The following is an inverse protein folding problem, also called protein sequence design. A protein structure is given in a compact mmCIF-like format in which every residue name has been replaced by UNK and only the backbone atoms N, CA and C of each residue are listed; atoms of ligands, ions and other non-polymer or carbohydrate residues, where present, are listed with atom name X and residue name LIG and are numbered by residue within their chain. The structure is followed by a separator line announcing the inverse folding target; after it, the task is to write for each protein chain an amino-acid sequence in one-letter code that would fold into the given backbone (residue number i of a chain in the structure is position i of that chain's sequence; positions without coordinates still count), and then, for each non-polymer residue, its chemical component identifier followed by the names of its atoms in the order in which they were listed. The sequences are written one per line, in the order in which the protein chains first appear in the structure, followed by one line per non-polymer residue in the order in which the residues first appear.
data_IF_705546494521
#
_entry.id   IF_705546494521
#
_cell.length_a   1.000
_cell.length_b   1.000
_cell.length_c   1.000
_cell.angle_alpha   90.00
_cell.angle_beta   90.00
_cell.angle_gamma   90.00
#
_symmetry.space_group_name_H-M   'P 1'
#
loop_
_entity.id
_entity.type
_entity.pdbx_description
1 polymer ?
#
# COMPACT_ATOMS: atom_id res chain seq x y z
N UNK A 1 -17.30 29.14 11.30
CA UNK A 1 -15.94 28.39 11.37
C UNK A 1 -15.21 28.52 9.74
N UNK A 2 -15.78 28.56 8.76
CA UNK A 2 -15.30 29.02 7.82
C UNK A 2 -14.66 30.44 7.14
N UNK A 3 -15.69 31.86 8.63
CA UNK A 3 -14.82 33.39 8.28
C UNK A 3 -13.32 32.68 8.62
N UNK A 4 -12.77 32.41 9.70
CA UNK A 4 -11.55 32.69 10.57
C UNK A 4 -10.29 31.99 9.16
N UNK A 5 -10.71 31.25 8.56
CA UNK A 5 -10.00 30.52 7.64
C UNK A 5 -10.01 31.56 6.28
N UNK A 6 -11.28 31.94 5.83
CA UNK A 6 -11.25 32.94 4.99
C UNK A 6 -10.32 34.50 5.22
N UNK A 7 -10.65 34.95 6.35
CA UNK A 7 -9.83 35.93 6.66
C UNK A 7 -8.40 36.15 7.19
N UNK A 8 -7.52 34.98 7.61
CA UNK A 8 -6.84 34.70 7.70
C UNK A 8 -5.64 34.72 6.47
N UNK A 9 -6.64 33.75 5.79
CA UNK A 9 -6.05 33.59 3.90
C UNK A 9 -6.05 34.65 3.54
N UNK A 10 -6.72 35.91 3.70
CA UNK A 10 -7.11 37.81 3.28
C UNK A 10 -5.86 38.31 3.71
N UNK A 11 -5.38 38.46 4.73
CA UNK A 11 -4.61 38.70 5.76
C UNK A 11 -3.04 38.01 4.52
N UNK A 12 -3.00 36.98 4.84
CA UNK A 12 -1.82 36.87 4.16
C UNK A 12 -1.58 36.67 3.15
N UNK A 13 -2.91 36.70 2.22
CA UNK A 13 -3.29 37.76 0.55
C UNK A 13 -2.49 39.07 0.15
N UNK A 14 -3.18 40.19 0.88
CA UNK A 14 -2.64 41.23 1.19
C UNK A 14 -1.12 41.29 1.27
N UNK A 15 -0.65 40.59 2.18
CA UNK A 15 0.95 40.80 2.37
C UNK A 15 1.67 39.78 1.28
N UNK A 16 1.03 39.01 0.88
CA UNK A 16 1.59 38.38 -1.06
C UNK A 16 1.41 39.24 -1.89
N UNK A 17 0.56 39.90 -1.95
CA UNK A 17 0.61 41.13 -3.25
C UNK A 17 1.63 42.33 -3.07
N UNK A 18 1.95 42.39 -1.67
CA UNK A 18 2.84 43.60 -1.51
C UNK A 18 4.13 43.60 -1.97
N UNK A 19 4.47 42.14 -0.99
CA UNK A 19 5.85 41.84 -1.31
C UNK A 19 6.05 41.51 -2.97
N UNK A 20 5.46 40.91 -3.78
CA UNK A 20 5.40 40.32 -4.89
C UNK A 20 5.35 41.66 -5.78
N UNK A 21 4.85 43.03 -5.14
CA UNK A 21 4.98 44.39 -6.32
C UNK A 21 6.39 44.58 -6.25
N UNK A 22 7.23 45.08 -4.90
CA UNK A 22 8.15 45.67 -4.45
C UNK A 22 9.14 44.46 -5.24
N UNK A 23 9.32 43.11 -5.09
CA UNK A 23 10.28 42.50 -6.36
C UNK A 23 10.09 42.46 -7.80
N UNK A 24 9.09 43.04 -7.84
CA UNK A 24 8.90 43.19 -9.38
C UNK A 24 9.70 44.39 -10.01
N UNK A 25 9.14 45.92 -9.08
CA UNK A 25 10.06 46.81 -9.28
C UNK A 25 11.68 46.41 -8.71
N UNK A 26 12.12 45.96 -7.96
CA UNK A 26 13.60 45.88 -8.06
C UNK A 26 13.98 45.01 -9.43
N UNK A 27 13.60 44.05 -9.74
CA UNK A 27 13.70 43.28 -10.92
C UNK A 27 13.79 43.99 -12.16
N UNK A 28 12.95 45.10 -11.93
CA UNK A 28 13.14 46.47 -13.11
C UNK A 28 14.22 47.13 -13.02
N UNK A 29 14.48 47.81 -11.96
CA UNK A 29 15.62 48.29 -11.25
C UNK A 29 16.93 47.89 -11.84
N UNK A 30 16.88 46.67 -11.55
CA UNK A 30 18.38 45.60 -11.76
C UNK A 30 18.51 45.59 -13.44
N UNK A 31 17.58 45.53 -13.96
CA UNK A 31 17.66 45.36 -15.14
C UNK A 31 18.14 47.16 -15.96
N UNK A 32 17.24 48.06 -15.64
CA UNK A 32 17.68 49.42 -16.00
C UNK A 32 19.01 49.85 -15.48
N UNK A 33 19.50 49.69 -14.48
CA UNK A 33 20.99 49.50 -13.45
C UNK A 33 22.28 49.43 -14.48
N UNK A 34 22.02 48.44 -16.09
CA UNK A 34 23.00 48.06 -17.01
C UNK A 34 23.22 49.20 -17.77
N UNK A 35 22.54 50.44 -18.00
CA UNK A 35 22.74 51.38 -18.32
C UNK A 35 22.25 52.89 -17.44
N UNK A 36 22.96 53.12 -16.64
CA UNK A 36 22.55 53.52 -15.69
C UNK A 36 22.36 55.28 -16.23
N UNK A 37 23.18 56.07 -16.87
CA UNK A 37 23.46 57.26 -17.65
C UNK A 37 21.68 57.76 -17.86
N UNK A 38 21.30 56.67 -18.85
CA UNK A 38 20.38 56.68 -19.72
C UNK A 38 19.39 56.00 -18.93
N UNK A 39 19.04 55.66 -18.06
CA UNK A 39 17.53 55.20 -17.08
C UNK A 39 17.60 55.90 -16.16
N UNK A 40 18.57 57.23 -15.77
CA UNK A 40 18.73 57.45 -13.96
C UNK A 40 17.05 57.73 -13.78
N UNK A 41 16.53 58.42 -14.07
CA UNK A 41 14.62 58.64 -13.91
C UNK A 41 13.88 57.92 -13.74
N UNK A 42 14.18 56.79 -14.82
CA UNK A 42 13.32 55.34 -14.75
C UNK A 42 13.73 54.61 -13.35
N UNK A 43 14.90 54.66 -12.99
CA UNK A 43 15.66 53.94 -11.83
C UNK A 43 14.88 54.68 -10.81
N UNK A 44 14.84 55.75 -10.44
CA UNK A 44 14.54 56.81 -9.50
C UNK A 44 13.02 56.75 -9.30
N UNK A 45 12.52 56.14 -9.93
CA UNK A 45 10.95 56.25 -10.36
C UNK A 45 10.42 54.82 -9.67
N UNK A 46 11.49 53.25 -10.12
CA UNK A 46 11.21 52.32 -9.91
C UNK A 46 11.79 51.96 -8.03
N UNK A 47 12.63 52.72 -7.27
CA UNK A 47 12.94 53.01 -6.16
C UNK A 47 12.12 53.59 -5.54
N UNK A 48 11.03 54.47 -6.10
CA UNK A 48 9.83 55.75 -5.42
C UNK A 48 8.99 54.08 -5.11
N UNK A 49 8.64 53.80 -6.02
CA UNK A 49 7.39 52.65 -5.98
C UNK A 49 7.62 51.72 -5.12
N UNK A 50 9.15 51.37 -4.90
CA UNK A 50 9.61 50.64 -3.89
C UNK A 50 9.31 51.14 -2.17
N UNK A 51 9.98 52.27 -2.44
CA UNK A 51 9.07 52.99 -1.00
C UNK A 51 7.75 52.94 -0.54
N UNK A 52 7.36 53.59 -1.67
CA UNK A 52 5.78 53.52 -1.73
C UNK A 52 4.98 52.06 -1.23
N UNK A 53 5.54 51.44 -1.53
CA UNK A 53 5.15 49.93 -1.34
C UNK A 53 5.46 49.54 -0.15
N UNK A 54 6.96 49.41 0.19
CA UNK A 54 7.33 49.12 1.45
C UNK A 54 6.84 50.12 3.30
N UNK A 55 6.33 51.60 2.72
CA UNK A 55 5.38 52.37 3.36
C UNK A 55 3.93 51.73 3.72
N UNK A 56 2.90 50.98 2.60
CA UNK A 56 2.08 50.41 2.21
C UNK A 56 2.17 48.58 3.13
N UNK A 57 3.55 48.75 3.46
CA UNK A 57 3.86 47.35 4.84
C UNK A 57 3.92 48.38 5.74
N UNK A 58 2.94 48.61 6.52
CA UNK A 58 2.54 49.83 7.47
C UNK A 58 3.02 49.02 8.71
N UNK A 59 3.41 47.73 8.94
CA UNK A 59 4.62 47.09 10.00
C UNK A 59 5.48 45.98 9.47
N UNK A 60 6.54 45.53 9.44
CA UNK A 60 6.92 44.14 9.48
C UNK A 60 6.09 43.44 10.61
N UNK A 61 5.77 44.82 11.83
CA UNK A 61 5.13 43.54 12.94
C UNK A 61 3.65 43.14 12.36
N UNK A 62 3.11 44.15 11.41
CA UNK A 62 1.59 43.62 11.24
C UNK A 62 1.77 41.85 10.26
N UNK A 63 2.87 41.65 9.04
CA UNK A 63 3.58 40.79 8.66
C UNK A 63 3.84 39.51 10.33
N UNK A 64 4.75 40.22 10.90
CA UNK A 64 4.60 39.06 12.08
C UNK A 64 3.82 38.69 12.94
N UNK A 65 3.00 39.81 12.99
CA UNK A 65 1.93 39.46 14.29
C UNK A 65 0.57 38.04 13.16
N UNK A 66 0.65 38.75 11.72
CA UNK A 66 0.00 37.71 11.00
C UNK A 66 0.48 36.35 11.00
N UNK A 67 1.88 36.20 10.97
CA UNK A 67 2.34 34.75 10.90
C UNK A 67 2.22 34.26 12.10
N UNK A 68 2.51 35.04 13.10
CA UNK A 68 1.98 34.94 14.71
C UNK A 68 0.41 34.14 15.15
N UNK A 69 -0.07 34.74 14.66
CA UNK A 69 -2.12 34.25 14.33
C UNK A 69 -1.60 32.89 13.79
N UNK A 70 -0.95 32.96 12.61
CA UNK A 70 -1.38 31.49 12.05
C UNK A 70 -1.08 30.34 12.86
N UNK A 71 -0.03 30.84 13.15
CA UNK A 71 0.87 29.90 14.24
C UNK A 71 -0.25 28.86 15.35
N UNK A 72 -0.61 30.37 15.80
CA UNK A 72 -1.50 29.89 17.40
C UNK A 72 -2.71 29.92 16.54
N UNK A 73 -3.27 29.59 15.79
CA UNK A 73 -4.51 28.89 15.20
C UNK A 73 -3.85 27.53 14.56
N UNK A 74 -2.97 27.36 14.18
CA UNK A 74 -2.38 25.94 13.43
C UNK A 74 -2.61 25.26 15.09
N UNK A 75 -2.16 25.66 15.94
CA UNK A 75 -1.58 25.20 17.35
C UNK A 75 -2.82 24.82 18.02
N UNK A 76 -3.90 25.67 18.21
CA UNK A 76 -5.48 25.56 18.59
C UNK A 76 -5.97 24.29 18.01
N UNK A 77 -6.25 24.60 16.72
CA UNK A 77 -6.80 23.86 15.84
C UNK A 77 -6.25 21.91 16.39
N UNK A 78 -5.00 21.97 16.28
CA UNK A 78 -4.06 20.67 17.15
C UNK A 78 -5.19 20.35 18.04
N UNK A 79 -4.83 21.15 19.09
CA UNK A 79 -5.82 20.62 20.15
C UNK A 79 -6.92 20.58 20.11
N UNK A 80 -8.12 20.92 19.25
CA UNK A 80 -9.52 20.82 19.09
C UNK A 80 -9.74 19.68 18.43
N UNK A 81 -8.89 19.33 17.83
CA UNK A 81 -9.13 18.26 16.69
C UNK A 81 -8.63 16.89 17.13
N UNK A 82 -7.80 16.83 18.52
CA UNK A 82 -7.06 15.55 19.47
C UNK A 82 -8.71 14.57 19.47
N UNK A 83 -9.24 15.78 20.12
CA UNK A 83 -10.62 14.55 21.25
C UNK A 83 -11.57 14.06 19.83
N UNK A 84 -11.90 15.25 18.60
CA UNK A 84 -12.40 14.09 17.44
C UNK A 84 -11.87 12.92 16.94
N UNK A 85 -10.53 13.30 16.79
CA UNK A 85 -9.56 12.10 16.27
C UNK A 85 -10.12 11.02 16.99
N UNK A 86 -9.94 11.11 18.45
CA UNK A 86 -10.25 9.83 19.43
C UNK A 86 -11.66 9.24 18.84
N UNK A 87 -12.28 9.93 19.18
CA UNK A 87 -13.84 9.80 18.63
C UNK A 87 -13.85 9.06 17.43
N UNK A 88 -13.63 9.20 16.78
CA UNK A 88 -13.66 9.02 15.28
C UNK A 88 -13.12 7.78 14.94
N UNK A 89 -11.53 7.15 15.72
CA UNK A 89 -10.96 6.01 16.10
C UNK A 89 -12.11 5.00 16.34
N UNK A 90 -12.44 5.55 17.96
CA UNK A 90 -13.25 4.22 18.39
C UNK A 90 -14.61 4.51 17.27
N UNK A 91 -15.35 5.24 17.02
CA UNK A 91 -16.81 4.73 16.11
C UNK A 91 -16.28 4.04 15.08
N UNK A 92 -15.25 3.87 14.33
CA UNK A 92 -15.33 3.33 12.69
C UNK A 92 -14.35 1.68 13.42
N UNK A 93 -13.53 1.30 14.56
CA UNK A 93 -13.65 0.31 14.77
C UNK A 93 -14.75 -0.33 15.40
N UNK A 94 -15.67 0.22 16.30
CA UNK A 94 -16.91 -0.49 16.56
C UNK A 94 -17.86 -0.60 15.46
N UNK A 95 -17.64 0.16 14.87
CA UNK A 95 -18.85 0.48 13.46
C UNK A 95 -18.70 -1.07 12.47
N UNK A 96 -16.87 -0.55 12.30
CA UNK A 96 -16.38 -1.88 11.23
C UNK A 96 -16.59 -3.38 11.76
N UNK A 97 -16.03 -3.86 13.21
CA UNK A 97 -16.50 -4.70 14.15
C UNK A 97 -18.23 -5.30 13.65
N UNK A 98 -18.91 -4.67 14.05
CA UNK A 98 -20.55 -4.51 14.04
C UNK A 98 -20.62 -5.03 12.68
N UNK A 99 -20.40 -4.21 11.31
CA UNK A 99 -20.22 -4.61 10.21
C UNK A 99 -19.89 -6.26 9.69
N UNK A 100 -19.07 -6.25 9.66
CA UNK A 100 -18.01 -7.16 9.45
C UNK A 100 -18.63 -8.76 10.11
N UNK A 101 -18.91 -8.44 11.38
CA UNK A 101 -19.79 -9.45 12.35
C UNK A 101 -21.05 -9.52 11.49
N UNK A 102 -21.93 -8.68 10.90
CA UNK A 102 -23.09 -9.14 10.13
C UNK A 102 -23.12 -9.78 9.07
N UNK A 103 -21.70 -10.31 8.21
CA UNK A 103 -21.39 -10.51 7.60
C UNK A 103 -20.86 -11.85 7.94
N UNK A 104 -20.69 -12.52 8.89
CA UNK A 104 -19.75 -13.72 9.52
C UNK A 104 -18.43 -13.51 9.29
N UNK A 105 -17.90 -12.58 9.48
CA UNK A 105 -16.40 -12.15 9.90
C UNK A 105 -15.45 -11.74 10.97
N UNK A 106 -14.88 -12.09 11.93
CA UNK A 106 -14.46 -11.81 12.68
C UNK A 106 -13.62 -10.58 12.43
N UNK A 107 -13.39 -9.50 12.82
CA UNK A 107 -11.82 -8.80 12.58
C UNK A 107 -11.07 -8.78 13.85
N UNK A 108 -9.76 -8.70 14.07
CA UNK A 108 -8.68 -8.81 15.07
C UNK A 108 -7.90 -7.26 14.96
N UNK A 109 -7.50 -7.08 15.86
CA UNK A 109 -6.42 -6.09 16.23
C UNK A 109 -6.98 -4.48 16.75
N UNK A 110 -6.30 -3.53 16.01
CA UNK A 110 -6.62 -2.20 16.77
C UNK A 110 -6.39 -1.06 15.34
N UNK A 111 -6.80 -0.40 15.10
CA UNK A 111 -6.99 1.23 14.27
C UNK A 111 -5.55 1.77 14.67
N UNK A 112 -4.34 1.71 13.65
CA UNK A 112 -4.49 1.80 12.09
C UNK A 112 -4.88 0.31 11.59
N UNK A 113 -4.48 -0.49 12.07
CA UNK A 113 -4.35 -2.01 11.99
C UNK A 113 -5.17 -3.19 12.06
N UNK A 114 -6.06 -3.46 11.48
CA UNK A 114 -7.34 -4.49 11.55
C UNK A 114 -6.81 -5.66 10.81
N UNK A 115 -7.06 -7.22 11.01
CA UNK A 115 -6.98 -7.38 10.43
C UNK A 115 -8.40 -8.81 10.01
N UNK A 116 -8.81 -9.48 9.30
CA UNK A 116 -9.54 -9.98 8.67
C UNK A 116 -9.14 -11.43 8.29
N UNK A 117 -9.47 -12.22 8.63
CA UNK A 117 -9.08 -13.91 8.23
C UNK A 117 -7.37 -13.71 7.92
N UNK A 118 -7.26 -13.97 6.52
CA UNK A 118 -5.90 -13.90 6.20
C UNK A 118 -5.25 -12.18 5.82
N UNK A 119 -6.29 -11.79 6.07
CA UNK A 119 -6.34 -10.08 5.04
C UNK A 119 -5.70 -9.03 6.39
N UNK A 120 -4.55 -8.26 6.11
CA UNK A 120 -4.28 -7.23 7.66
C UNK A 120 -5.06 -5.78 6.35
N UNK A 121 -5.69 -5.12 6.85
CA UNK A 121 -6.35 -3.59 6.42
C UNK A 121 -5.68 -2.23 7.22
N UNK A 122 -4.71 -1.40 6.33
CA UNK A 122 -3.50 -0.90 7.28
C UNK A 122 -4.66 0.73 6.87
N UNK A 123 -5.03 1.19 7.31
CA UNK A 123 -5.88 2.63 7.43
C UNK A 123 -4.90 3.99 7.49
N UNK A 124 -4.82 4.52 6.45
CA UNK A 124 -4.31 5.29 5.83
C UNK A 124 -5.70 6.35 6.36
N UNK A 125 -5.48 7.29 7.78
CA UNK A 125 -6.75 7.75 7.73
C UNK A 125 -6.57 9.19 7.18
N UNK A 126 -5.36 10.01 7.45
CA UNK A 126 -4.75 10.98 6.90
C UNK A 126 -5.30 11.18 5.40
N UNK A 127 -5.61 10.10 4.25
CA UNK A 127 -5.71 10.11 3.06
C UNK A 127 -7.43 9.35 2.71
N UNK A 128 -8.33 9.08 3.71
CA UNK A 128 -9.14 8.50 3.94
C UNK A 128 -9.01 7.29 2.84
N UNK A 129 -8.14 6.54 2.93
CA UNK A 129 -8.21 5.19 2.01
C UNK A 129 -7.96 3.89 3.07
N UNK A 130 -7.31 2.44 2.79
CA UNK A 130 -7.50 1.94 3.24
C UNK A 130 -6.63 0.59 2.41
N UNK A 131 -5.56 0.52 3.02
CA UNK A 131 -5.03 -0.62 1.94
C UNK A 131 -5.05 -2.40 2.41
N UNK A 132 -5.46 -2.67 1.19
CA UNK A 132 -5.84 -4.31 1.94
C UNK A 132 -5.11 -5.11 1.08
N UNK A 133 -4.03 -5.67 2.30
CA UNK A 133 -2.65 -6.64 2.00
C UNK A 133 -2.91 -8.03 2.10
N UNK A 134 -2.47 -8.98 1.68
CA UNK A 134 -2.31 -9.97 2.54
C UNK A 134 -1.26 -10.61 2.96
N UNK A 135 -1.25 -11.56 4.39
CA UNK A 135 -0.81 -11.58 5.51
C UNK A 135 -0.39 -10.39 6.23
N UNK A 136 0.54 -10.30 6.64
CA UNK A 136 1.26 -9.49 7.41
C UNK A 136 2.08 -8.18 6.71
N UNK A 137 1.32 -7.37 5.74
CA UNK A 137 1.96 -6.39 4.85
C UNK A 137 2.53 -7.35 3.58
N UNK A 138 2.49 -8.81 3.50
CA UNK A 138 3.17 -9.52 2.45
C UNK A 138 3.06 -9.06 0.89
N UNK A 139 1.43 -8.64 0.51
CA UNK A 139 1.21 -8.68 -0.59
C UNK A 139 0.45 -7.39 -0.72
N UNK A 140 0.44 -6.18 -1.51
CA UNK A 140 -0.75 -5.59 -1.53
C UNK A 140 -1.88 -6.26 -2.39
N UNK A 141 -3.20 -6.24 -1.94
CA UNK A 141 -3.92 -6.87 -3.04
C UNK A 141 -5.29 -5.84 -3.28
N UNK A 142 -4.86 -4.71 -2.86
CA UNK A 142 -5.71 -3.61 -3.19
C UNK A 142 -6.27 -2.48 -2.58
N UNK A 143 -6.82 -1.43 -2.78
CA UNK A 143 -7.26 -0.37 -1.89
C UNK A 143 -8.71 0.20 -1.88
N UNK A 144 -8.85 0.37 -0.88
CA UNK A 144 -10.81 1.12 -0.65
C UNK A 144 -11.07 1.94 0.01
N UNK A 145 -11.97 2.91 -0.33
CA UNK A 145 -12.49 3.93 0.55
C UNK A 145 -12.71 4.10 1.66
N UNK A 146 -12.42 4.81 3.16
CA UNK A 146 -12.67 4.61 4.40
C UNK A 146 -14.26 5.37 4.22
N UNK A 147 -15.38 4.43 3.69
CA UNK A 147 -16.51 4.48 3.14
C UNK A 147 -16.71 3.65 4.27
N UNK A 148 -17.64 2.73 5.43
CA UNK A 148 -17.59 1.61 5.78
C UNK A 148 -18.54 0.57 5.22
N UNK A 149 -19.18 0.96 4.22
CA UNK A 149 -20.13 -0.24 3.46
C UNK A 149 -19.03 -0.86 2.19
N UNK A 150 -18.88 0.64 1.28
CA UNK A 150 -17.79 -0.07 0.26
C UNK A 150 -16.56 -0.68 0.41
N UNK A 151 -15.85 -0.31 1.68
CA UNK A 151 -14.70 -1.30 2.89
C UNK A 151 -14.92 -2.49 2.67
N UNK A 152 -16.25 -2.88 3.92
CA UNK A 152 -16.24 -4.25 3.88
C UNK A 152 -16.83 -4.54 2.76
N UNK A 153 -17.59 -4.46 1.44
CA UNK A 153 -17.96 -4.95 0.50
C UNK A 153 -16.56 -5.55 -0.03
N UNK A 154 -15.68 -4.22 -0.23
CA UNK A 154 -14.43 -4.63 -0.91
C UNK A 154 -13.69 -6.11 -0.56
N UNK A 155 -13.55 -5.28 0.82
CA UNK A 155 -12.72 -6.94 1.66
C UNK A 155 -13.00 -8.13 2.09
N UNK A 156 -14.30 -8.19 1.69
CA UNK A 156 -15.15 -9.45 1.50
C UNK A 156 -14.93 -10.05 -0.15
N UNK A 157 -15.01 -9.46 -0.78
CA UNK A 157 -14.76 -9.71 -2.25
C UNK A 157 -13.46 -10.16 -2.33
N UNK A 158 -12.41 -9.34 -1.73
CA UNK A 158 -11.35 -9.47 -1.99
C UNK A 158 -10.48 -10.84 -1.78
N UNK A 159 -10.96 -11.53 -0.43
CA UNK A 159 -10.99 -12.73 0.07
C UNK A 159 -11.65 -13.42 -0.54
N UNK A 160 -13.25 -13.64 -1.20
CA UNK A 160 -13.95 -14.71 -1.80
C UNK A 160 -13.44 -14.34 -3.36
N UNK A 161 -12.76 -13.98 -4.13
CA UNK A 161 -12.16 -13.42 -5.35
C UNK A 161 -11.33 -14.61 -4.69
N UNK A 162 -10.20 -14.62 -3.72
CA UNK A 162 -8.88 -15.38 -3.25
C UNK A 162 -9.07 -16.74 -3.44
N UNK A 163 -10.49 -16.99 -2.64
CA UNK A 163 -11.05 -18.53 -2.54
C UNK A 163 -11.68 -19.15 -3.63
N UNK A 164 -12.49 -18.18 -4.77
CA UNK A 164 -12.86 -18.90 -5.64
C UNK A 164 -11.75 -19.18 -6.57
N UNK A 165 -10.29 -18.59 -6.71
CA UNK A 165 -9.68 -18.97 -7.30
C UNK A 165 -8.66 -19.80 -7.18
N UNK A 166 -9.37 -20.32 -5.86
CA UNK A 166 -8.24 -21.77 -5.70
C UNK A 166 -8.95 -23.31 -6.02
N UNK A 167 -8.23 -24.25 -5.73
CA UNK A 167 -8.83 -25.10 -6.71
C UNK A 167 -9.95 -25.93 -5.66
N UNK A 168 -10.74 -26.62 -6.38
CA UNK A 168 -11.73 -27.65 -6.11
C UNK A 168 -11.55 -28.82 -5.09
N UNK A 169 -10.64 -29.71 -6.35
CA UNK A 169 -9.93 -30.93 -5.59
C UNK A 169 -8.82 -31.43 -4.78
N UNK A 170 -8.77 -31.22 -4.21
CA UNK A 170 -6.81 -31.44 -3.16
C UNK A 170 -6.41 -32.42 -4.14
N UNK A 171 -6.73 -33.57 -4.72
CA UNK A 171 -5.94 -34.66 -5.51
C UNK A 171 -5.53 -34.26 -6.56
N UNK A 172 -6.68 -32.97 -7.12
CA UNK A 172 -6.11 -32.72 -8.50
C UNK A 172 -5.13 -31.50 -8.41
N UNK A 173 -5.12 -30.37 -7.38
CA UNK A 173 -4.32 -29.47 -7.34
C UNK A 173 -2.69 -30.81 -6.66
N UNK A 174 -2.79 -31.33 -6.03
CA UNK A 174 -1.24 -32.11 -5.52
C UNK A 174 -0.38 -32.80 -6.92
N UNK A 175 -2.01 -33.39 -7.59
CA UNK A 175 -1.07 -34.38 -8.73
C UNK A 175 -0.52 -33.18 -9.36
N UNK A 176 -0.76 -31.58 -9.82
CA UNK A 176 -0.54 -30.60 -10.31
C UNK A 176 1.22 -29.90 -9.11
N UNK A 177 1.18 -30.22 -8.06
CA UNK A 177 2.01 -29.56 -7.77
C UNK A 177 3.20 -30.80 -7.70
N UNK A 178 2.92 -31.85 -7.88
CA UNK A 178 3.76 -33.04 -8.08
C UNK A 178 4.01 -33.48 -9.41
N UNK A 179 3.74 -32.76 -10.32
CA UNK A 179 3.82 -32.81 -11.86
C UNK A 179 4.96 -31.38 -12.01
N UNK A 180 4.85 -30.58 -11.47
CA UNK A 180 5.46 -29.06 -11.65
C UNK A 180 6.95 -29.68 -10.83
N UNK A 181 6.87 -30.15 -9.96
CA UNK A 181 7.97 -30.68 -8.60
C UNK A 181 8.89 -31.67 -9.43
N UNK A 182 8.48 -32.61 -10.49
CA UNK A 182 9.11 -33.53 -10.95
C UNK A 182 9.67 -33.25 -12.47
N UNK A 183 9.22 -32.25 -13.21
CA UNK A 183 9.50 -31.58 -13.81
C UNK A 183 10.70 -30.56 -13.80
N UNK A 184 10.67 -30.13 -12.78
CA UNK A 184 12.17 -29.18 -12.26
C UNK A 184 12.94 -30.47 -11.71
N UNK A 185 13.05 -31.66 -11.49
CA UNK A 185 13.94 -32.75 -11.06
C UNK A 185 14.81 -33.18 -12.25
N UNK A 186 13.73 -33.07 -13.45
CA UNK A 186 14.10 -34.04 -14.69
C UNK A 186 15.39 -33.07 -15.17
N UNK A 187 14.52 -31.41 -15.57
CA UNK A 187 15.06 -30.46 -15.97
C UNK A 187 16.26 -30.09 -14.88
N UNK A 188 16.76 -30.02 -13.95
CA UNK A 188 18.23 -29.63 -12.96
C UNK A 188 18.89 -30.74 -12.81
N UNK A 189 18.28 -32.06 -13.44
CA UNK A 189 19.51 -33.52 -13.28
C UNK A 189 19.38 -33.97 -11.71
N UNK A 190 18.29 -33.40 -11.03
CA UNK A 190 18.04 -34.09 -9.34
C UNK A 190 17.12 -35.21 -9.20
N UNK A 191 17.70 -36.01 -7.98
CA UNK A 191 16.57 -37.03 -7.75
C UNK A 191 15.74 -36.78 -6.82
N UNK A 192 14.23 -37.28 -7.49
CA UNK A 192 13.15 -37.27 -6.42
C UNK A 192 13.79 -37.35 -4.98
N UNK A 193 13.12 -36.11 -4.23
CA UNK A 193 13.23 -36.05 -2.51
C UNK A 193 14.05 -34.97 -2.67
N UNK A 194 15.36 -34.26 -3.64
CA UNK A 194 15.80 -32.79 -3.51
C UNK A 194 14.86 -31.58 -3.12
N UNK A 195 15.70 -30.67 -2.45
CA UNK A 195 15.14 -29.47 -2.00
C UNK A 195 14.78 -29.15 -3.63
N UNK A 196 13.63 -28.07 -3.58
CA UNK A 196 13.97 -27.00 -4.66
C UNK A 196 13.85 -25.49 -4.62
N UNK A 197 13.59 -24.48 -5.10
CA UNK A 197 13.48 -23.30 -4.24
C UNK A 197 11.81 -23.44 -4.83
N UNK A 198 11.45 -22.32 -3.83
CA UNK A 198 10.18 -22.41 -4.19
C UNK A 198 9.10 -21.58 -4.91
N UNK A 199 10.00 -20.64 -5.30
CA UNK A 199 9.70 -19.76 -6.18
C UNK A 199 10.00 -20.43 -7.84
N UNK A 200 10.90 -21.25 -7.42
CA UNK A 200 10.85 -22.05 -9.34
C UNK A 200 9.75 -23.17 -8.99
N UNK A 201 9.21 -23.75 -8.12
CA UNK A 201 8.38 -24.38 -7.95
C UNK A 201 7.17 -23.65 -9.17
N UNK A 202 6.91 -22.47 -8.17
CA UNK A 202 5.92 -21.42 -8.57
C UNK A 202 6.03 -21.24 -10.20
N UNK A 203 6.87 -21.29 -10.63
CA UNK A 203 7.37 -20.99 -11.88
C UNK A 203 6.27 -21.73 -12.91
N UNK A 204 7.04 -23.09 -12.38
CA UNK A 204 6.30 -24.45 -13.34
C UNK A 204 4.89 -24.55 -13.12
N UNK A 205 4.69 -24.68 -12.02
CA UNK A 205 3.13 -24.83 -11.48
C UNK A 205 2.04 -23.38 -12.27
N UNK A 206 2.71 -22.13 -12.60
CA UNK A 206 2.07 -20.98 -13.06
C UNK A 206 2.19 -21.63 -14.86
N UNK A 207 3.01 -22.05 -15.34
CA UNK A 207 3.16 -23.01 -16.72
C UNK A 207 1.96 -23.83 -16.69
N UNK A 208 2.43 -24.58 -15.57
CA UNK A 208 1.43 -25.92 -16.21
C UNK A 208 -0.17 -25.29 -16.19
N UNK A 209 0.01 -24.53 -14.98
CA UNK A 209 -1.81 -23.83 -15.07
C UNK A 209 -2.46 -23.01 -16.50
N UNK A 210 -1.74 -22.71 -17.25
CA UNK A 210 -2.46 -22.24 -18.50
C UNK A 210 -2.57 -23.00 -19.61
N UNK A 211 -4.35 -22.44 -19.89
CA UNK A 211 -4.76 -23.24 -21.17
C UNK A 211 -4.21 -23.25 -22.45
N UNK A 212 -5.37 -24.15 -23.18
CA UNK A 212 -4.52 -24.43 -24.74
C UNK A 212 -4.83 -23.51 -25.36
N UNK A 213 -5.29 -22.24 -25.19
CA UNK A 213 -4.86 -21.14 -25.98
C UNK A 213 -4.42 -20.19 -25.77
N UNK A 214 -3.50 -20.21 -24.31
CA UNK A 214 -2.22 -19.99 -24.26
C UNK A 214 -1.01 -20.57 -24.80
N UNK A 215 -0.89 -22.06 -25.02
CA UNK A 215 0.05 -22.83 -25.35
C UNK A 215 0.29 -22.51 -27.03
N UNK A 216 -1.14 -22.37 -27.48
CA UNK A 216 -1.14 -21.55 -29.09
C UNK A 216 -0.75 -20.61 -29.60
N UNK A 217 -0.94 -19.64 -28.56
CA UNK A 217 -0.65 -18.23 -29.00
C UNK A 217 -0.63 -17.53 -27.86
N UNK A 218 0.01 -17.22 -27.23
CA UNK A 218 0.85 -16.71 -26.08
C UNK A 218 0.70 -15.02 -26.20
N UNK A 219 -0.70 -14.86 -25.78
CA UNK A 219 -0.94 -13.53 -25.45
C UNK A 219 -1.33 -13.04 -23.83
N UNK A 220 -1.30 -11.91 -23.63
CA UNK A 220 -2.11 -11.81 -22.31
C UNK A 220 -3.67 -12.05 -21.93
N UNK A 221 -3.68 -11.77 -23.18
CA UNK A 221 -5.72 -11.99 -22.82
C UNK A 221 -6.13 -13.56 -22.55
N UNK A 222 -4.98 -14.32 -22.66
CA UNK A 222 -5.14 -15.70 -22.67
C UNK A 222 -4.00 -16.38 -21.68
N UNK A 223 -3.27 -15.39 -20.73
CA UNK A 223 -2.84 -15.83 -20.02
C UNK A 223 -3.41 -15.92 -18.51
N UNK A 224 -3.43 -17.47 -18.05
CA UNK A 224 -4.16 -17.55 -16.32
C UNK A 224 -3.11 -16.80 -15.94
N UNK A 225 -3.41 -15.85 -14.87
CA UNK A 225 -2.78 -15.56 -13.33
C UNK A 225 -2.58 -16.25 -12.44
N UNK A 226 -1.50 -17.11 -12.14
CA UNK A 226 -1.12 -17.39 -10.69
C UNK A 226 0.19 -17.33 -10.29
N UNK A 227 -0.18 -16.67 -8.87
CA UNK A 227 1.42 -15.76 -8.65
C UNK A 227 1.33 -16.20 -7.20
N UNK A 228 2.46 -15.26 -6.16
CA UNK A 228 2.72 -15.82 -4.89
C UNK A 228 1.53 -15.55 -4.31
N UNK A 229 0.78 -15.05 -3.59
CA UNK A 229 -0.40 -15.00 -3.00
C UNK A 229 -1.44 -16.01 -3.26
N UNK A 230 -1.92 -16.25 -4.76
CA UNK A 230 -2.84 -17.45 -4.94
C UNK A 230 -2.08 -18.98 -4.36
N UNK A 231 -0.68 -19.11 -4.70
CA UNK A 231 0.00 -20.24 -4.74
C UNK A 231 0.14 -20.07 -3.11
N UNK A 232 0.45 -19.48 -2.19
CA UNK A 232 0.32 -19.09 -0.89
C UNK A 232 -0.86 -19.70 -0.31
N UNK A 233 -2.00 -19.72 -0.59
CA UNK A 233 -3.06 -19.16 -0.06
C UNK A 233 -3.81 -20.57 -0.69
N UNK A 234 -3.63 -21.31 -1.61
CA UNK A 234 -4.12 -22.46 -2.02
C UNK A 234 -2.99 -23.50 -1.09
N UNK A 235 -1.80 -23.45 -0.89
CA UNK A 235 -1.29 -24.55 0.30
C UNK A 235 -1.39 -24.39 1.60
N UNK A 236 -2.07 -23.20 1.79
CA UNK A 236 -3.24 -22.91 3.88
C UNK A 236 -4.21 -23.58 3.59
N UNK A 237 -4.70 -23.38 2.57
CA UNK A 237 -6.18 -24.26 2.31
C UNK A 237 -5.90 -25.95 1.99
N UNK A 238 -4.76 -26.48 1.51
CA UNK A 238 -4.70 -28.07 1.16
C UNK A 238 -4.23 -28.57 2.30
N UNK A 239 -5.14 -29.43 3.08
CA UNK A 239 -4.98 -30.18 4.25
C UNK A 239 -4.11 -31.25 3.91
N UNK A 240 -4.63 -32.13 2.88
CA UNK A 240 -3.84 -33.99 2.45
C UNK A 240 -2.39 -33.24 1.73
N UNK A 241 -1.30 -33.57 2.46
CA UNK A 241 0.08 -33.84 1.72
C UNK A 241 0.31 -34.65 1.23
N UNK A 242 -0.38 -35.99 1.19
CA UNK A 242 0.04 -37.39 0.30
C UNK A 242 -0.04 -36.65 -1.14
N UNK A 243 0.25 -37.65 -2.19
CA UNK A 243 0.39 -37.94 -3.20
C UNK A 243 0.78 -39.54 -3.73
N UNK A 244 -0.13 -40.71 -4.08
CA UNK A 244 0.88 -41.72 -3.74
C UNK A 244 1.40 -41.95 -2.89
N UNK A 245 2.67 -42.30 -3.49
CA UNK A 245 3.65 -42.87 -2.41
C UNK A 245 4.66 -41.53 -1.91
N UNK A 246 4.07 -40.45 -2.31
CA UNK A 246 4.91 -39.45 -2.02
C UNK A 246 3.81 -38.05 -0.67
N UNK A 247 4.90 -37.66 -0.27
CA UNK A 247 4.20 -36.43 0.67
C UNK A 247 5.57 -35.17 0.59
N UNK A 248 4.05 -34.43 0.31
CA UNK A 248 4.56 -32.94 -0.40
C UNK A 248 4.98 -32.25 1.50
N UNK A 249 6.66 -31.54 1.30
CA UNK A 249 7.28 -31.80 2.27
C UNK A 249 7.79 -29.77 1.97
N UNK A 250 7.86 -28.59 3.06
CA UNK A 250 8.29 -27.28 2.74
C UNK A 250 8.92 -27.28 4.05
N UNK A 251 10.34 -26.43 3.45
CA UNK A 251 11.23 -26.18 4.54
C UNK A 251 11.76 -24.72 4.56
N UNK A 252 11.39 -24.25 6.08
CA UNK A 252 11.38 -23.11 6.47
C UNK A 252 12.47 -22.06 6.08
N UNK A 253 12.34 -21.03 5.79
CA UNK A 253 13.23 -19.79 5.01
C UNK A 253 14.13 -19.56 6.48
N UNK A 254 15.07 -19.00 6.44
CA UNK A 254 16.41 -18.93 7.15
C UNK A 254 16.10 -17.54 6.86
N UNK A 255 16.74 -16.58 8.51
CA UNK A 255 15.84 -14.89 8.40
C UNK A 255 16.83 -13.98 7.00
N UNK A 256 18.09 -14.74 6.58
CA UNK A 256 18.65 -14.07 5.33
C UNK A 256 17.57 -13.83 4.01
N UNK A 257 17.29 -15.37 3.74
CA UNK A 257 15.98 -15.54 2.61
C UNK A 257 14.87 -14.97 2.68
N UNK A 258 14.20 -14.59 4.33
CA UNK A 258 13.20 -13.92 4.47
C UNK A 258 13.52 -12.76 3.77
N UNK A 259 14.55 -11.25 3.64
CA UNK A 259 14.62 -10.15 2.99
C UNK A 259 14.53 -9.89 1.46
N UNK A 260 14.26 -10.88 0.54
CA UNK A 260 14.18 -11.01 -0.64
C UNK A 260 12.88 -11.40 -1.27
N UNK A 261 12.44 -11.29 -2.00
CA UNK A 261 10.56 -12.45 -2.33
C UNK A 261 11.29 -13.24 -3.32
N UNK A 262 12.47 -13.34 -3.79
CA UNK A 262 12.84 -14.29 -4.89
C UNK A 262 12.97 -15.53 -4.04
N UNK A 263 13.28 -15.51 -2.40
CA UNK A 263 14.05 -16.66 -2.07
C UNK A 263 13.32 -17.26 -1.16
N UNK A 264 11.61 -16.86 -0.95
CA UNK A 264 11.17 -17.77 0.31
C UNK A 264 9.34 -17.07 -0.76
N UNK A 265 7.98 -18.07 0.00
CA UNK A 265 6.63 -17.55 -0.03
C UNK A 265 6.44 -17.47 1.44
N UNK A 266 5.49 -16.63 1.77
CA UNK A 266 4.71 -16.62 3.01
C UNK A 266 3.50 -17.47 2.61
N UNK A 267 3.52 -18.31 3.99
CA UNK A 267 2.47 -18.94 3.62
C UNK A 267 1.55 -18.86 4.99
N UNK A 268 0.15 -18.62 5.16
CA UNK A 268 -0.47 -18.54 6.62
C UNK A 268 -0.66 -19.92 7.16
N UNK A 269 -0.44 -20.10 8.37
CA UNK A 269 -0.29 -20.91 9.25
C UNK A 269 -1.83 -21.52 10.28
N UNK A 270 -2.71 -19.76 10.09
CA UNK A 270 -3.80 -20.17 10.83
C UNK A 270 -4.45 -19.19 9.82
N UNK A 271 -6.27 -19.44 10.59
CA UNK A 271 -7.23 -18.17 10.11
C UNK A 271 -7.11 -17.09 10.42
N UNK A 272 -6.03 -16.97 11.62
CA UNK A 272 -6.12 -15.27 11.94
C UNK A 272 -5.19 -14.63 11.19
N UNK A 273 -4.32 -15.48 10.11
CA UNK A 273 -3.51 -14.55 9.48
C UNK A 273 -2.17 -14.67 9.88
N UNK A 274 -1.70 -15.23 10.65
CA UNK A 274 -0.18 -15.55 11.15
C UNK A 274 0.32 -16.11 9.96
N UNK A 275 1.82 -16.51 10.07
CA UNK A 275 2.04 -17.44 8.99
C UNK A 275 4.04 -17.69 8.86
N UNK A 276 4.16 -18.55 8.20
CA UNK A 276 5.73 -18.59 8.35
C UNK A 276 6.58 -18.69 6.32
N UNK A 277 7.35 -18.74 6.04
CA UNK A 277 8.10 -18.05 5.18
C UNK A 277 8.64 -19.40 5.05
N UNK A 278 8.76 -19.93 3.65
CA UNK A 278 9.41 -21.38 3.24
C UNK A 278 10.47 -20.70 1.81
N UNK A 279 11.30 -21.55 2.13
CA UNK A 279 12.03 -21.08 1.04
C UNK A 279 12.42 -22.37 0.09
N UNK A 280 11.97 -23.60 0.30
CA UNK A 280 11.79 -24.71 -0.93
C UNK A 280 10.86 -25.54 -0.34
N UNK A 281 10.86 -26.68 -1.24
CA UNK A 281 9.61 -27.56 -1.23
C UNK A 281 10.37 -28.71 -1.83
N UNK A 282 10.29 -30.10 -1.69
CA UNK A 282 10.25 -31.38 -1.55
C UNK A 282 9.18 -32.53 -1.42
N UNK A 283 9.70 -33.85 -2.57
CA UNK A 283 8.26 -34.82 -2.14
C UNK A 283 9.36 -36.00 -1.15
N UNK A 284 9.00 -36.25 -0.17
CA UNK A 284 9.45 -37.04 0.22
C UNK A 284 8.97 -38.55 0.21
N UNK A 285 9.25 -39.62 -0.07
CA UNK A 285 8.84 -41.08 -0.62
C UNK A 285 8.41 -41.36 1.44
N UNK A 286 7.00 -41.65 1.59
CA UNK A 286 6.43 -42.16 2.60
C UNK A 286 7.27 -43.83 2.27
N UNK A 287 7.34 -44.06 4.05
CA UNK A 287 7.70 -45.86 3.89
C UNK A 287 6.62 -46.56 3.96
N UNK A 288 6.88 -47.56 3.05
CA UNK A 288 5.66 -48.67 2.59
C UNK A 288 5.89 -49.21 4.24
N UNK A 289 4.57 -49.18 4.74
CA UNK A 289 3.97 -50.03 5.44
C UNK A 289 3.43 -50.67 4.99
#
# INVERSE_FOLDING_TARGET
MANTYQELRKKINQSRQILGEIEKYLKEGEYLEKDIDKNAYQIEERLKKVEQRLGQIKELEELHENLKNVKEFVEERKKLLEHPKHKLKAYLGAELERRFEEKGWKIEGNLPELRVGVLTLEFLLSQGQVRIWYGPKIELLGRAQLVTDELVNTVIKTYTDLDNASFKEERDFLKLLFEAYSSLMKREGLELGANVSIIYWLREIAWLKQGKDFLTDPRREHFKSYGRTQLSYDLYCLKQREYGQYELRLAVASREQTKTKEDNLWIPTNPRGDGTHFASVYFRQGATT
#
